data_IF_787183715062
#
_entry.id   IF_787183715062
#
_cell.length_a   1.000
_cell.length_b   1.000
_cell.length_c   1.000
_cell.angle_alpha   90.00
_cell.angle_beta   90.00
_cell.angle_gamma   90.00
#
_symmetry.space_group_name_H-M   'P 1'
#
loop_
_entity.id
_entity.type
_entity.pdbx_description
1 polymer ?
#
# COMPACT_ATOMS: atom_id res chain seq x y z
N UNK A 1 -6.09 -33.27 -13.53
CA UNK A 1 -6.81 -32.10 -13.48
C UNK A 1 -7.15 -32.28 -11.98
N UNK A 2 -6.21 -32.95 -11.50
CA UNK A 2 -6.87 -33.55 -9.68
C UNK A 2 -5.73 -32.19 -8.76
N UNK A 3 -5.69 -31.70 -8.55
CA UNK A 3 -5.55 -30.33 -7.73
C UNK A 3 -5.94 -29.74 -7.13
N UNK A 4 -7.69 -29.65 -7.91
CA UNK A 4 -8.22 -28.65 -7.28
C UNK A 4 -9.12 -29.44 -6.61
N UNK A 5 -9.43 -30.54 -6.58
CA UNK A 5 -10.68 -31.37 -5.63
C UNK A 5 -9.94 -31.29 -3.92
N UNK A 6 -8.91 -30.98 -3.88
CA UNK A 6 -7.98 -31.11 -2.02
C UNK A 6 -8.56 -29.31 -1.80
N UNK A 7 -8.02 -28.54 -2.83
CA UNK A 7 -8.11 -27.13 -2.11
C UNK A 7 -9.56 -26.93 -1.54
N UNK A 8 -10.41 -27.31 -2.81
CA UNK A 8 -11.70 -26.91 -2.24
C UNK A 8 -12.36 -27.57 -0.96
N UNK A 9 -11.75 -28.78 -1.04
CA UNK A 9 -12.61 -29.61 0.38
C UNK A 9 -11.55 -28.56 1.64
N UNK A 10 -10.22 -28.42 1.45
CA UNK A 10 -9.48 -28.20 2.43
C UNK A 10 -10.45 -26.45 2.54
N UNK A 11 -9.84 -25.91 1.85
CA UNK A 11 -11.03 -24.66 1.82
C UNK A 11 -12.74 -24.33 2.65
N UNK A 12 -13.19 -25.24 2.30
CA UNK A 12 -14.82 -25.39 2.88
C UNK A 12 -14.60 -25.75 4.20
N UNK A 13 -13.72 -27.10 4.55
CA UNK A 13 -13.40 -27.14 6.01
C UNK A 13 -13.03 -25.87 6.75
N UNK A 14 -11.99 -25.25 6.47
CA UNK A 14 -11.44 -24.26 6.78
C UNK A 14 -12.14 -23.16 7.50
N UNK A 15 -12.95 -22.86 6.41
CA UNK A 15 -14.27 -21.54 6.34
C UNK A 15 -15.07 -21.78 7.46
N UNK A 16 -15.57 -23.07 7.65
CA UNK A 16 -16.34 -23.72 8.44
C UNK A 16 -15.59 -23.82 10.15
N UNK A 17 -14.83 -23.97 10.02
CA UNK A 17 -14.11 -24.10 10.90
C UNK A 17 -13.56 -22.60 11.71
N UNK A 18 -12.74 -21.94 11.06
CA UNK A 18 -12.82 -20.20 11.03
C UNK A 18 -14.20 -19.33 10.91
N UNK A 19 -15.27 -19.99 10.49
CA UNK A 19 -16.94 -18.99 10.54
C UNK A 19 -16.99 -19.63 11.95
N UNK A 20 -17.13 -20.65 12.90
CA UNK A 20 -17.47 -20.85 14.05
C UNK A 20 -16.59 -20.33 14.88
N UNK A 21 -15.27 -20.17 14.96
CA UNK A 21 -14.40 -19.39 15.84
C UNK A 21 -14.97 -18.35 15.83
N UNK A 22 -14.49 -18.01 14.25
CA UNK A 22 -14.68 -16.31 14.42
C UNK A 22 -16.40 -15.60 15.06
N UNK A 23 -17.70 -16.90 14.61
CA UNK A 23 -19.26 -16.31 15.48
C UNK A 23 -18.46 -15.87 16.69
N UNK A 24 -17.99 -16.75 17.36
CA UNK A 24 -17.75 -17.09 19.22
C UNK A 24 -16.56 -15.46 19.62
N UNK A 25 -15.62 -15.51 18.64
CA UNK A 25 -15.04 -14.57 19.10
C UNK A 25 -15.77 -13.04 18.91
N UNK A 26 -16.22 -13.04 17.46
CA UNK A 26 -17.47 -11.64 16.96
C UNK A 26 -18.44 -11.51 18.38
N UNK A 27 -19.24 -12.56 18.98
CA UNK A 27 -19.92 -12.37 20.24
C UNK A 27 -19.72 -11.99 21.02
N UNK A 28 -18.02 -12.67 22.06
CA UNK A 28 -18.13 -11.92 22.84
C UNK A 28 -17.46 -10.08 22.69
N UNK A 29 -16.79 -10.37 21.56
CA UNK A 29 -16.18 -8.47 21.26
C UNK A 29 -17.65 -7.60 21.23
N UNK A 30 -18.63 -8.41 20.40
CA UNK A 30 -20.04 -7.44 20.23
C UNK A 30 -20.75 -6.91 21.49
N UNK A 31 -20.49 -8.21 22.49
CA UNK A 31 -21.48 -8.30 24.23
C UNK A 31 -20.77 -6.76 24.57
N UNK A 32 -18.97 -7.16 24.63
CA UNK A 32 -18.69 -5.82 25.76
C UNK A 32 -18.57 -4.93 25.05
N UNK A 33 -19.10 -4.25 23.61
CA UNK A 33 -19.28 -3.12 23.20
C UNK A 33 -21.13 -2.94 23.01
N UNK A 34 -21.20 -3.54 22.89
CA UNK A 34 -23.10 -3.46 23.26
C UNK A 34 -23.29 -3.32 25.15
N UNK A 35 -22.51 -3.55 25.91
CA UNK A 35 -22.10 -3.31 27.33
C UNK A 35 -22.03 -2.35 28.01
N UNK A 36 -21.02 -1.79 26.76
CA UNK A 36 -20.01 -0.24 26.53
C UNK A 36 -21.09 1.05 26.01
N UNK A 37 -21.91 0.42 25.27
CA UNK A 37 -23.36 1.69 24.53
C UNK A 37 -24.25 2.01 25.60
N UNK A 38 -24.66 0.38 26.54
CA UNK A 38 -25.86 0.26 27.67
C UNK A 38 -25.41 1.28 29.32
N UNK A 39 -23.93 1.22 29.26
CA UNK A 39 -23.49 1.73 30.30
C UNK A 39 -23.47 3.92 30.69
N UNK A 40 -24.58 4.40 30.41
CA UNK A 40 -24.25 5.64 30.49
C UNK A 40 -24.01 6.83 29.91
N UNK A 41 -24.95 7.57 29.70
CA UNK A 41 -24.60 8.81 28.65
C UNK A 41 -23.44 9.70 29.10
N UNK A 42 -22.41 9.09 30.25
CA UNK A 42 -21.22 9.66 30.11
C UNK A 42 -20.16 9.20 29.53
N UNK A 43 -20.54 7.25 29.34
CA UNK A 43 -19.53 7.05 28.52
C UNK A 43 -19.30 7.50 26.81
N UNK A 44 -20.50 8.32 26.10
CA UNK A 44 -20.39 8.75 25.28
C UNK A 44 -19.10 9.87 25.03
N UNK A 45 -19.19 10.71 26.29
CA UNK A 45 -17.94 11.44 26.08
C UNK A 45 -16.98 11.17 26.41
N UNK A 46 -16.59 10.07 27.02
CA UNK A 46 -15.28 9.20 27.43
C UNK A 46 -15.04 8.84 25.93
N UNK A 47 -16.01 7.89 24.61
CA UNK A 47 -16.09 7.73 23.30
C UNK A 47 -15.93 8.62 22.69
N UNK A 48 -16.21 9.85 22.43
CA UNK A 48 -15.75 11.10 22.08
C UNK A 48 -14.48 11.64 22.45
N UNK A 49 -14.07 11.37 23.40
CA UNK A 49 -12.65 11.79 23.71
C UNK A 49 -11.93 10.52 23.35
N UNK A 50 -11.79 9.21 23.41
CA UNK A 50 -11.75 8.18 22.98
C UNK A 50 -11.22 8.23 21.30
N UNK A 51 -12.38 8.28 20.73
CA UNK A 51 -12.42 8.62 19.09
C UNK A 51 -11.41 9.83 18.93
N UNK A 52 -11.41 10.73 19.18
CA UNK A 52 -10.69 12.16 19.33
C UNK A 52 -9.73 11.39 19.18
N UNK A 53 -9.58 11.22 20.36
CA UNK A 53 -7.80 10.58 20.31
C UNK A 53 -7.08 9.64 19.83
N UNK A 54 -8.25 8.47 18.85
CA UNK A 54 -7.84 7.60 17.67
C UNK A 54 -7.82 8.92 16.53
N UNK A 55 -8.83 9.50 16.30
CA UNK A 55 -8.05 10.30 15.28
C UNK A 55 -6.74 11.00 15.57
N UNK A 56 -6.56 11.73 16.19
CA UNK A 56 -5.40 12.46 16.68
C UNK A 56 -3.88 11.56 16.36
N UNK A 57 -4.27 10.52 16.96
CA UNK A 57 -3.25 9.39 16.52
C UNK A 57 -2.95 8.70 15.35
N UNK A 58 -4.29 9.11 14.43
CA UNK A 58 -4.29 8.71 13.04
C UNK A 58 -3.90 9.61 12.50
N UNK A 59 -4.25 11.16 12.36
CA UNK A 59 -3.73 12.33 11.89
C UNK A 59 -1.97 12.32 11.90
N UNK A 60 -1.32 12.02 13.30
CA UNK A 60 -0.14 11.76 13.37
C UNK A 60 0.84 10.37 12.57
N UNK A 61 -0.18 9.28 12.46
CA UNK A 61 0.51 8.51 11.48
C UNK A 61 0.03 8.86 10.21
N UNK A 62 -0.72 9.90 10.12
CA UNK A 62 -1.04 10.39 8.57
C UNK A 62 0.18 11.26 8.17
N UNK A 63 0.70 11.94 8.89
CA UNK A 63 1.65 12.79 9.06
C UNK A 63 2.99 11.90 9.07
N UNK A 64 3.57 11.01 9.58
CA UNK A 64 4.29 9.87 9.17
C UNK A 64 4.44 9.91 7.96
N UNK A 65 3.47 8.73 7.37
CA UNK A 65 3.10 8.24 6.45
C UNK A 65 3.44 9.28 5.26
N UNK A 66 3.51 10.59 5.71
CA UNK A 66 3.26 11.43 4.64
C UNK A 66 4.66 12.08 4.68
N UNK A 67 5.89 12.08 5.48
CA UNK A 67 6.88 12.14 5.66
C UNK A 67 7.72 10.77 4.74
N UNK A 68 7.68 10.05 5.04
CA UNK A 68 7.84 8.31 4.59
C UNK A 68 7.68 8.47 3.15
N UNK A 69 6.47 9.24 2.53
CA UNK A 69 6.19 9.49 0.87
C UNK A 69 7.55 10.73 0.48
N UNK A 70 7.66 11.79 1.14
CA UNK A 70 8.28 12.86 0.39
C UNK A 70 10.39 12.16 0.49
N UNK A 71 10.05 11.38 1.48
CA UNK A 71 11.67 10.54 1.46
C UNK A 71 11.66 9.53 0.36
N UNK A 72 11.38 8.95 0.21
CA UNK A 72 10.39 7.95 -1.00
C UNK A 72 10.78 8.76 -2.23
N UNK A 73 10.31 9.52 -2.97
CA UNK A 73 10.07 10.17 -3.73
C UNK A 73 11.61 10.46 -4.00
N UNK A 74 12.12 11.59 -2.48
CA UNK A 74 13.28 11.92 -3.13
C UNK A 74 14.66 11.14 -3.61
N UNK A 75 14.80 9.68 -2.73
CA UNK A 75 14.94 8.25 -2.99
C UNK A 75 15.01 8.14 -4.57
N UNK A 76 13.97 8.59 -5.34
CA UNK A 76 13.19 8.11 -6.56
C UNK A 76 14.24 8.63 -7.30
N UNK A 77 13.71 9.98 -7.20
CA UNK A 77 14.32 11.19 -8.18
C UNK A 77 15.77 11.16 -8.03
N UNK A 78 16.26 11.36 -7.24
CA UNK A 78 18.02 10.69 -7.26
C UNK A 78 18.33 9.93 -7.76
N UNK A 79 17.87 8.27 -8.30
CA UNK A 79 17.90 6.96 -8.56
C UNK A 79 17.37 7.06 -10.54
N UNK A 80 16.92 8.02 -10.52
CA UNK A 80 16.13 8.62 -11.79
C UNK A 80 17.56 9.16 -12.56
N UNK A 81 18.10 10.36 -12.03
CA UNK A 81 19.00 11.27 -12.25
C UNK A 81 20.01 10.26 -12.22
N UNK A 82 20.55 9.44 -11.44
CA UNK A 82 21.43 8.64 -11.65
C UNK A 82 21.67 7.75 -12.71
N UNK A 83 20.26 7.34 -13.29
CA UNK A 83 19.98 6.18 -14.27
C UNK A 83 20.22 7.13 -15.71
N UNK A 84 19.97 8.12 -15.74
CA UNK A 84 19.86 8.86 -16.80
C UNK A 84 21.13 9.49 -17.10
N UNK A 85 22.03 9.54 -15.98
CA UNK A 85 23.56 10.02 -16.20
C UNK A 85 24.32 8.70 -16.69
N UNK A 86 24.14 7.53 -16.50
CA UNK A 86 24.93 6.57 -16.64
C UNK A 86 24.47 6.06 -18.55
N UNK A 87 22.90 6.27 -18.61
CA UNK A 87 22.25 6.42 -19.73
C UNK A 87 22.93 7.25 -20.84
N UNK A 88 22.97 8.59 -20.60
CA UNK A 88 23.22 9.62 -20.70
C UNK A 88 24.84 9.63 -21.46
N UNK A 89 25.92 8.74 -20.08
CA UNK A 89 27.31 8.39 -20.70
C UNK A 89 27.41 7.57 -21.75
N UNK A 90 26.73 6.15 -21.82
CA UNK A 90 26.90 5.40 -22.42
C UNK A 90 26.49 5.55 -23.68
N UNK A 91 25.71 6.85 -24.32
CA UNK A 91 25.00 7.30 -25.35
C UNK A 91 26.11 8.59 -26.12
N UNK A 92 26.88 9.20 -24.99
CA UNK A 92 27.61 10.18 -25.71
C UNK A 92 28.81 9.85 -26.17
N UNK A 93 29.53 8.61 -26.44
CA UNK A 93 30.26 8.12 -26.89
C UNK A 93 29.81 7.19 -28.06
N UNK A 94 29.48 7.48 -29.40
CA UNK A 94 29.32 7.34 -30.92
C UNK A 94 30.32 8.39 -31.30
N UNK A 95 31.91 7.96 -32.10
CA UNK A 95 32.53 8.79 -32.23
C UNK A 95 31.61 9.17 -33.80
N UNK A 96 31.65 10.75 -34.04
CA UNK A 96 31.37 10.56 -35.32
C UNK A 96 32.60 10.26 -36.70
N UNK A 97 32.34 9.03 -36.91
CA UNK A 97 32.63 9.00 -38.31
C UNK A 97 32.02 8.53 -39.75
N UNK A 98 32.07 9.78 -40.48
CA UNK A 98 32.05 9.33 -41.66
C UNK A 98 31.49 8.75 -43.43
N UNK A 99 30.65 9.04 -43.53
CA UNK A 99 30.81 9.14 -45.01
C UNK A 99 29.80 9.21 -46.12
N UNK A 100 30.22 10.63 -46.48
CA UNK A 100 30.03 10.43 -48.21
C UNK A 100 28.90 10.06 -48.94
N UNK A 101 28.39 11.06 -49.70
CA UNK A 101 27.16 10.71 -50.31
C UNK A 101 26.40 11.71 -50.80
N UNK A 102 27.07 12.91 -51.36
CA UNK A 102 26.58 14.06 -52.97
C UNK A 102 25.80 12.34 -53.36
N UNK A 103 24.75 13.73 -53.71
CA UNK A 103 23.85 13.46 -54.82
C UNK A 103 22.34 14.28 -54.27
N UNK A 104 22.80 15.95 -55.52
CA UNK A 104 21.39 16.59 -55.52
C UNK A 104 20.41 15.98 -56.69
N UNK A 105 19.23 16.06 -56.71
CA UNK A 105 18.43 17.20 -57.73
C UNK A 105 17.89 18.12 -57.47
N UNK A 106 17.80 19.10 -58.70
CA UNK A 106 16.87 20.34 -59.11
C UNK A 106 16.12 19.55 -59.57
N UNK A 107 14.55 20.70 -59.30
CA UNK A 107 13.47 20.38 -60.05
C UNK A 107 12.54 21.84 -59.29
#
# INVERSE_FOLDING_TARGET
MSNREGFTGGFIAGAAVGGLVGAVLGAVLSRRAAEALLSDPSDAKARKMRQRKASQLEAEGMEVARLSLEDKIAQLNQAIDDVRLQLGDVNGNAPAHNSEGSIAPDS
#
